data_IF_109757702205
#
_entry.id   IF_109757702205
#
_cell.length_a   1.000
_cell.length_b   1.000
_cell.length_c   1.000
_cell.angle_alpha   90.00
_cell.angle_beta   90.00
_cell.angle_gamma   90.00
#
_symmetry.space_group_name_H-M   'P 1'
#
loop_
_entity.id
_entity.type
_entity.pdbx_description
1 polymer ?
#
# COMPACT_ATOMS: atom_id res chain seq x y z
N UNK A 1 2.61 -18.47 36.94
CA UNK A 1 2.36 -16.59 36.41
C UNK A 1 2.13 -16.62 34.88
N UNK A 2 2.52 -17.16 33.95
CA UNK A 2 2.51 -17.01 32.62
C UNK A 2 1.47 -17.77 32.45
N UNK A 3 0.61 -19.02 33.35
CA UNK A 3 -1.03 -19.52 32.62
C UNK A 3 -1.75 -18.40 32.99
N UNK A 4 -1.45 -17.73 34.24
CA UNK A 4 -3.08 -16.77 34.50
C UNK A 4 -3.14 -16.04 33.55
N UNK A 5 -1.93 -15.08 32.97
CA UNK A 5 -2.14 -13.99 31.76
C UNK A 5 -3.50 -14.95 30.55
N UNK A 6 -2.78 -15.70 29.96
CA UNK A 6 -3.56 -16.73 29.08
C UNK A 6 -4.73 -16.38 29.00
N UNK A 7 -5.48 -16.69 30.13
CA UNK A 7 -7.28 -16.75 30.34
C UNK A 7 -7.98 -15.32 30.08
N UNK A 8 -7.25 -14.48 30.76
CA UNK A 8 -7.63 -13.05 30.94
C UNK A 8 -7.82 -12.54 29.40
N UNK A 9 -6.72 -12.71 28.96
CA UNK A 9 -6.30 -12.25 27.50
C UNK A 9 -7.50 -12.85 26.53
N UNK A 10 -7.81 -14.29 26.72
CA UNK A 10 -8.38 -15.36 25.96
C UNK A 10 -9.96 -14.43 25.67
N UNK A 11 -10.07 -13.90 27.21
CA UNK A 11 -11.66 -13.17 27.41
C UNK A 11 -12.01 -12.23 26.76
N UNK A 12 -10.64 -11.22 26.99
CA UNK A 12 -11.05 -9.89 25.84
C UNK A 12 -10.60 -9.89 24.98
N UNK A 13 -9.60 -10.87 23.81
CA UNK A 13 -10.03 -11.36 23.03
C UNK A 13 -11.29 -11.59 22.29
N UNK A 14 -12.32 -12.65 22.91
CA UNK A 14 -13.29 -12.81 22.69
C UNK A 14 -14.54 -11.71 22.87
N UNK A 15 -14.35 -10.81 23.46
CA UNK A 15 -15.14 -9.62 23.70
C UNK A 15 -14.67 -8.60 22.40
N UNK A 16 -13.66 -8.54 21.92
CA UNK A 16 -13.09 -7.86 20.86
C UNK A 16 -13.70 -8.48 19.40
N UNK A 17 -13.60 -9.52 19.75
CA UNK A 17 -13.87 -10.15 18.05
C UNK A 17 -15.52 -10.22 18.14
N UNK A 18 -16.28 -10.39 19.26
CA UNK A 18 -18.12 -10.40 19.55
C UNK A 18 -18.52 -8.87 18.99
N UNK A 19 -18.02 -7.77 19.67
CA UNK A 19 -17.67 -6.46 19.11
C UNK A 19 -17.81 -6.40 17.86
N UNK A 20 -16.74 -6.71 17.22
CA UNK A 20 -16.08 -6.49 15.30
C UNK A 20 -17.40 -7.17 14.51
N UNK A 21 -17.81 -8.61 14.97
CA UNK A 21 -18.61 -9.48 14.50
C UNK A 21 -20.17 -8.83 14.21
N UNK A 22 -20.78 -8.15 15.33
CA UNK A 22 -21.61 -7.23 15.84
C UNK A 22 -21.52 -6.14 14.11
N UNK A 23 -20.27 -5.71 13.80
CA UNK A 23 -20.38 -4.69 12.74
C UNK A 23 -20.41 -4.96 11.17
N UNK A 24 -19.34 -6.70 11.16
CA UNK A 24 -19.19 -7.53 10.34
C UNK A 24 -20.64 -8.04 9.66
N UNK A 25 -21.56 -8.04 10.23
CA UNK A 25 -23.43 -8.82 10.16
C UNK A 25 -24.28 -7.36 10.07
N UNK A 26 -24.08 -6.12 10.34
CA UNK A 26 -25.06 -5.22 10.71
C UNK A 26 -25.30 -5.26 9.34
N UNK A 27 -26.78 -5.12 9.23
CA UNK A 27 -27.59 -4.37 8.18
C UNK A 27 -28.22 -3.00 8.38
N UNK A 28 -28.03 -2.42 9.38
CA UNK A 28 -28.73 -1.38 9.81
C UNK A 28 -27.85 -0.29 9.28
N UNK A 29 -27.61 0.17 7.59
CA UNK A 29 -26.51 1.10 7.50
C UNK A 29 -27.87 2.17 6.48
N UNK A 30 -29.01 2.28 6.60
CA UNK A 30 -29.90 3.09 5.81
C UNK A 30 -29.60 4.58 6.07
N UNK A 31 -28.98 4.70 7.31
CA UNK A 31 -28.69 6.47 7.35
C UNK A 31 -27.63 6.91 7.81
N UNK A 32 -26.38 5.89 7.61
CA UNK A 32 -24.76 6.39 7.62
C UNK A 32 -23.72 6.57 6.54
N UNK A 33 -23.95 7.76 5.90
CA UNK A 33 -22.83 7.32 4.82
C UNK A 33 -21.42 7.34 4.90
N UNK A 34 -20.83 6.42 5.93
CA UNK A 34 -19.75 5.88 5.88
C UNK A 34 -19.42 4.35 5.22
N UNK A 35 -18.61 4.09 4.57
CA UNK A 35 -17.70 3.34 4.10
C UNK A 35 -16.40 3.03 5.17
N UNK A 36 -16.22 1.95 5.46
CA UNK A 36 -14.86 1.80 5.83
C UNK A 36 -14.65 0.53 7.07
N UNK A 37 -15.88 0.85 7.85
CA UNK A 37 -16.08 0.17 9.01
C UNK A 37 -16.13 -1.51 8.97
N UNK A 38 -17.14 -1.93 8.04
CA UNK A 38 -17.45 -3.22 7.69
C UNK A 38 -16.37 -3.89 7.24
N UNK A 39 -15.87 -3.07 6.05
CA UNK A 39 -14.43 -3.59 5.62
C UNK A 39 -13.44 -3.59 6.77
N UNK A 40 -13.15 -3.39 7.85
CA UNK A 40 -12.04 -3.95 8.83
C UNK A 40 -12.25 -4.52 9.38
N UNK A 41 -13.37 -5.27 10.00
CA UNK A 41 -13.80 -6.60 10.67
C UNK A 41 -13.62 -7.37 9.13
N UNK A 42 -14.34 -7.33 7.97
CA UNK A 42 -13.90 -8.59 7.69
C UNK A 42 -12.74 -8.87 7.24
N UNK A 43 -11.82 -7.88 6.90
CA UNK A 43 -10.23 -8.01 6.90
C UNK A 43 -9.55 -8.81 8.29
N UNK A 44 -10.08 -8.46 9.06
CA UNK A 44 -9.81 -8.68 10.25
C UNK A 44 -10.23 -10.46 10.22
N UNK A 45 -11.19 -11.13 10.21
CA UNK A 45 -11.83 -12.49 10.41
C UNK A 45 -11.18 -12.99 9.20
N UNK A 46 -10.86 -12.52 8.03
CA UNK A 46 -10.25 -12.97 6.94
C UNK A 46 -8.89 -13.59 7.01
N UNK A 47 -8.34 -12.62 7.36
CA UNK A 47 -7.16 -12.43 7.85
C UNK A 47 -6.58 -13.81 8.65
N UNK A 48 -7.54 -14.03 9.71
CA UNK A 48 -7.29 -15.19 10.83
C UNK A 48 -8.17 -16.56 10.25
N UNK A 49 -8.28 -16.53 8.85
CA UNK A 49 -8.81 -17.72 7.99
C UNK A 49 -10.07 -18.44 8.23
N UNK A 50 -11.08 -17.04 8.84
CA UNK A 50 -12.44 -17.34 8.72
C UNK A 50 -13.55 -17.09 7.33
N UNK A 51 -14.36 -18.19 7.18
CA UNK A 51 -14.89 -17.78 6.06
C UNK A 51 -15.88 -16.46 5.94
N UNK A 52 -15.96 -15.51 5.50
CA UNK A 52 -16.39 -14.44 5.28
C UNK A 52 -17.43 -14.28 3.79
N UNK A 53 -18.04 -14.98 3.26
CA UNK A 53 -18.48 -15.07 2.48
C UNK A 53 -19.67 -14.37 2.17
N UNK A 54 -20.62 -14.66 2.77
CA UNK A 54 -21.94 -13.76 3.23
C UNK A 54 -21.65 -12.65 3.51
N UNK A 55 -20.64 -11.87 4.17
CA UNK A 55 -20.02 -10.78 4.65
C UNK A 55 -19.42 -9.96 3.45
N UNK A 56 -18.81 -10.81 2.78
CA UNK A 56 -18.14 -10.15 1.41
C UNK A 56 -19.29 -9.86 0.57
N UNK A 57 -20.38 -10.71 -0.16
CA UNK A 57 -21.47 -10.83 -0.81
C UNK A 57 -22.12 -9.30 -0.44
N UNK A 58 -22.02 -9.29 1.34
CA UNK A 58 -23.40 -8.21 1.83
C UNK A 58 -22.20 -6.79 1.25
N UNK A 59 -21.03 -6.82 1.66
CA UNK A 59 -19.99 -5.65 1.06
C UNK A 59 -20.12 -5.04 -0.23
N UNK A 60 -19.98 -6.37 -1.14
CA UNK A 60 -20.30 -6.13 -2.52
C UNK A 60 -21.58 -5.77 -2.92
N UNK A 61 -22.83 -5.87 -2.33
CA UNK A 61 -24.09 -5.14 -2.52
C UNK A 61 -24.03 -3.62 -1.98
N UNK A 62 -23.65 -3.28 -0.98
CA UNK A 62 -23.14 -1.96 0.02
C UNK A 62 -22.78 -1.23 -1.00
N UNK A 63 -21.58 -1.24 -1.51
CA UNK A 63 -20.18 -0.84 -2.42
C UNK A 63 -21.27 -0.77 -3.64
N UNK A 64 -22.02 -1.65 -4.34
CA UNK A 64 -22.52 -1.19 -5.66
C UNK A 64 -24.01 -0.28 -5.85
N UNK A 65 -24.47 -0.56 -4.19
CA UNK A 65 -25.90 0.26 -4.02
C UNK A 65 -25.25 1.82 -3.70
N UNK A 66 -23.93 2.20 -2.62
CA UNK A 66 -23.43 3.31 -2.89
C UNK A 66 -22.65 3.74 -4.27
N UNK A 67 -22.30 3.10 -4.70
CA UNK A 67 -21.60 3.77 -6.40
C UNK A 67 -22.97 4.28 -7.47
N UNK A 68 -24.44 3.81 -6.96
CA UNK A 68 -25.43 3.42 -8.07
C UNK A 68 -26.17 4.70 -7.28
N UNK A 69 -26.12 5.24 -6.33
CA UNK A 69 -26.45 6.79 -5.56
C UNK A 69 -25.69 7.53 -5.83
N UNK A 70 -24.20 7.63 -5.75
CA UNK A 70 -23.43 8.68 -6.04
C UNK A 70 -23.14 9.02 -7.58
N UNK A 71 -23.53 7.82 -8.72
CA UNK A 71 -23.77 7.97 -9.98
C UNK A 71 -25.08 8.96 -9.94
N UNK A 72 -26.24 8.77 -9.24
CA UNK A 72 -27.71 9.56 -9.29
C UNK A 72 -27.14 11.07 -9.21
N UNK A 73 -26.91 11.25 -8.15
CA UNK A 73 -25.95 12.66 -7.70
C UNK A 73 -25.46 13.18 -8.73
N UNK A 74 -24.01 12.52 -9.19
CA UNK A 74 -23.22 12.84 -10.24
C UNK A 74 -23.84 13.28 -11.83
N UNK A 75 -25.08 12.40 -11.53
CA UNK A 75 -25.64 12.06 -12.94
C UNK A 75 -26.16 13.43 -13.49
N UNK A 76 -27.08 13.87 -12.33
CA UNK A 76 -27.94 14.88 -12.59
C UNK A 76 -26.85 16.64 -12.58
N UNK A 77 -25.56 15.94 -12.44
CA UNK A 77 -24.62 17.05 -12.78
C UNK A 77 -24.17 17.05 -13.94
N UNK A 78 -23.91 16.18 -14.96
CA UNK A 78 -23.54 15.50 -16.00
C UNK A 78 -24.39 14.62 -16.62
N UNK A 79 -24.81 15.19 -17.67
CA UNK A 79 -26.21 14.61 -18.53
C UNK A 79 -25.50 13.38 -19.55
N UNK A 80 -24.32 13.79 -20.34
CA UNK A 80 -24.00 12.42 -21.29
C UNK A 80 -23.45 11.59 -20.89
N UNK A 81 -22.53 11.24 -19.27
CA UNK A 81 -21.40 10.59 -19.50
C UNK A 81 -21.84 9.80 -18.41
N UNK A 82 -22.99 9.69 -17.42
CA UNK A 82 -23.87 9.38 -16.29
C UNK A 82 -24.34 8.23 -16.70
N UNK A 83 -24.66 8.06 -18.41
CA UNK A 83 -25.15 6.23 -18.97
C UNK A 83 -24.48 5.47 -19.03
N UNK A 84 -23.00 5.88 -19.40
CA UNK A 84 -22.62 5.31 -19.91
C UNK A 84 -21.57 4.07 -18.68
N UNK A 85 -21.83 4.65 -17.35
CA UNK A 85 -21.33 4.46 -16.02
C UNK A 85 -22.10 3.51 -15.08
N UNK A 86 -23.90 3.47 -15.33
CA UNK A 86 -24.57 2.51 -14.67
C UNK A 86 -24.73 1.27 -15.63
N UNK A 87 -24.00 0.65 -16.73
CA UNK A 87 -23.68 -0.64 -17.19
C UNK A 87 -22.37 -0.76 -16.85
N UNK A 88 -21.94 -0.37 -16.10
CA UNK A 88 -20.00 -0.55 -16.10
C UNK A 88 -19.95 -1.64 -14.98
N UNK A 89 -18.62 -2.80 -14.95
CA UNK A 89 -18.22 -3.37 -14.09
C UNK A 89 -18.03 -2.13 -12.70
N UNK A 90 -17.55 -2.87 -11.62
CA UNK A 90 -17.37 -2.01 -10.24
C UNK A 90 -16.40 -0.98 -10.63
N UNK A 91 -15.26 -1.35 -11.64
CA UNK A 91 -14.21 -0.56 -11.97
C UNK A 91 -14.12 0.35 -12.77
N UNK A 92 -15.45 1.44 -12.98
CA UNK A 92 -15.62 2.29 -13.89
C UNK A 92 -15.99 3.38 -12.73
N UNK A 93 -16.64 3.00 -11.25
CA UNK A 93 -16.75 4.28 -10.27
C UNK A 93 -15.91 4.68 -9.92
N UNK A 94 -14.73 5.42 -10.78
CA UNK A 94 -13.44 6.23 -10.68
C UNK A 94 -13.80 7.30 -9.15
N UNK A 95 -14.76 8.08 -9.67
CA UNK A 95 -14.98 9.79 -9.15
C UNK A 95 -15.85 9.26 -7.92
N UNK A 96 -16.66 8.43 -7.33
CA UNK A 96 -17.27 8.03 -6.27
C UNK A 96 -16.23 7.98 -5.20
N UNK A 97 -15.15 7.09 -5.18
CA UNK A 97 -14.20 7.23 -4.23
C UNK A 97 -12.93 7.94 -4.03
N UNK A 98 -12.91 9.03 -4.87
CA UNK A 98 -11.85 9.87 -4.75
C UNK A 98 -12.15 10.61 -3.63
N UNK A 99 -13.37 11.22 -3.36
CA UNK A 99 -13.39 11.59 -2.06
C UNK A 99 -13.83 10.81 -0.54
N UNK A 100 -13.55 9.56 -0.98
CA UNK A 100 -13.52 8.46 -0.02
C UNK A 100 -12.98 6.94 0.05
N UNK A 101 -11.40 7.42 -0.72
CA UNK A 101 -10.62 6.65 -0.32
C UNK A 101 -10.39 6.49 1.33
N UNK A 102 -10.20 5.29 1.52
CA UNK A 102 -10.39 4.39 2.47
C UNK A 102 -9.22 2.98 2.21
N UNK A 103 -8.27 3.49 2.78
CA UNK A 103 -7.32 1.86 2.87
C UNK A 103 -8.32 0.80 3.18
N UNK A 104 -8.69 0.28 4.30
CA UNK A 104 -10.18 -0.59 4.87
C UNK A 104 -10.57 -1.26 3.19
N UNK A 105 -11.50 -0.33 2.91
CA UNK A 105 -11.69 -1.10 1.73
C UNK A 105 -10.99 -1.63 0.66
N UNK A 106 -9.30 -1.11 0.50
CA UNK A 106 -8.59 -2.17 -0.19
C UNK A 106 -8.03 -3.51 0.22
N UNK A 107 -8.28 -2.98 1.86
CA UNK A 107 -7.64 -4.19 2.44
C UNK A 107 -8.78 -5.62 2.53
N UNK A 108 -10.33 -4.86 2.70
CA UNK A 108 -11.20 -6.04 2.57
C UNK A 108 -11.42 -6.32 0.88
N UNK A 109 -11.23 -5.68 -0.44
CA UNK A 109 -11.17 -6.32 -1.31
C UNK A 109 -9.95 -7.10 -1.40
N UNK A 110 -8.89 -7.32 -1.22
CA UNK A 110 -8.08 -8.01 -1.22
C UNK A 110 -7.97 -8.93 -0.29
N UNK A 111 -8.62 -9.22 1.16
CA UNK A 111 -8.92 -10.48 1.89
C UNK A 111 -10.25 -11.19 1.42
N UNK A 112 -11.42 -10.37 0.98
CA UNK A 112 -12.31 -11.01 0.43
C UNK A 112 -12.16 -11.16 -1.34
N UNK A 113 -11.01 -11.13 -1.58
CA UNK A 113 -10.47 -11.88 -2.82
C UNK A 113 -11.87 -11.74 -3.96
N UNK A 114 -12.58 -9.99 -3.87
CA UNK A 114 -13.03 -8.94 -4.87
C UNK A 114 -12.33 -8.41 -6.13
N UNK A 115 -13.05 -9.82 -7.34
CA UNK A 115 -12.05 -9.05 -8.21
C UNK A 115 -12.56 -7.65 -8.78
N UNK A 116 -11.85 -7.22 -9.80
CA UNK A 116 -12.48 -5.64 -10.63
C UNK A 116 -12.03 -4.51 -9.86
N UNK A 117 -11.14 -4.80 -8.65
CA UNK A 117 -10.38 -3.40 -8.26
C UNK A 117 -9.25 -3.13 -8.97
N UNK A 118 -8.84 -3.39 -9.50
CA UNK A 118 -7.05 -3.78 -10.33
C UNK A 118 -7.32 -2.26 -11.08
N UNK A 119 -8.03 -2.18 -12.02
CA UNK A 119 -8.64 -1.11 -12.88
C UNK A 119 -8.52 0.58 -11.58
N UNK A 120 -9.29 0.24 -10.65
CA UNK A 120 -9.55 1.49 -10.29
C UNK A 120 -8.59 1.25 -9.31
N UNK A 121 -7.82 0.65 -9.01
CA UNK A 121 -6.50 0.79 -7.84
C UNK A 121 -4.84 1.25 -8.84
N UNK A 122 -5.33 0.80 -10.11
CA UNK A 122 -4.30 1.86 -10.98
C UNK A 122 -4.71 3.39 -11.08
N UNK A 123 -5.54 3.33 -10.88
CA UNK A 123 -6.67 4.94 -11.49
C UNK A 123 -6.18 5.63 -9.99
N UNK A 124 -6.34 5.24 -9.39
CA UNK A 124 -6.56 5.88 -8.14
C UNK A 124 -4.90 6.11 -8.05
N UNK A 125 -3.77 5.46 -8.10
CA UNK A 125 -2.68 5.70 -7.82
C UNK A 125 -2.04 6.81 -8.66
N UNK A 126 -2.70 6.83 -10.16
CA UNK A 126 -2.60 8.01 -10.99
C UNK A 126 -3.21 9.35 -10.08
N UNK A 127 -4.05 9.13 -9.97
CA UNK A 127 -4.78 10.33 -8.83
C UNK A 127 -4.37 10.81 -7.40
N UNK A 128 -3.33 10.18 -7.24
CA UNK A 128 -2.39 10.25 -6.02
C UNK A 128 -1.30 11.02 -5.94
N UNK A 129 -0.50 10.68 -7.49
CA UNK A 129 0.38 11.08 -7.81
C UNK A 129 0.26 12.74 -7.90
N UNK A 130 -0.90 13.26 -8.29
CA UNK A 130 -1.37 14.74 -8.30
C UNK A 130 -1.21 15.28 -6.69
N UNK A 131 -0.68 14.72 -5.73
CA UNK A 131 -0.32 15.39 -4.35
C UNK A 131 -1.02 14.83 -3.25
N UNK A 132 -2.28 14.11 -3.43
CA UNK A 132 -3.23 14.18 -2.55
C UNK A 132 -2.75 12.84 -1.23
N UNK A 133 -1.80 12.29 -1.19
CA UNK A 133 -1.88 11.47 -0.31
C UNK A 133 -0.71 11.78 1.09
N UNK A 134 -1.45 11.99 1.79
CA UNK A 134 -1.02 12.69 3.06
C UNK A 134 0.27 11.52 3.79
N UNK A 135 0.71 11.94 4.70
CA UNK A 135 1.96 10.84 5.33
C UNK A 135 1.18 10.62 6.38
N UNK A 136 -0.21 10.82 6.99
CA UNK A 136 -0.99 10.15 7.65
C UNK A 136 -1.70 9.16 7.01
N UNK A 137 -2.22 9.38 5.82
CA UNK A 137 -2.45 8.12 4.51
C UNK A 137 -1.41 6.57 4.61
N UNK A 138 -0.15 7.29 4.40
CA UNK A 138 0.69 6.42 4.14
C UNK A 138 0.78 4.83 4.82
N UNK A 139 0.59 4.78 6.01
CA UNK A 139 0.50 3.82 6.86
C UNK A 139 -0.81 3.16 6.96
N UNK A 140 -2.05 3.30 6.72
CA UNK A 140 -2.76 2.44 6.63
C UNK A 140 -3.12 2.12 4.82
N UNK A 141 -2.46 2.63 3.56
CA UNK A 141 -2.34 2.75 2.85
C UNK A 141 -1.35 1.26 2.70
N UNK A 142 -0.35 1.27 3.06
CA UNK A 142 0.67 -0.07 3.10
C UNK A 142 0.31 -0.96 3.97
N UNK A 143 -0.86 -1.14 4.69
CA UNK A 143 -1.13 -2.17 5.09
C UNK A 143 -1.85 -3.10 4.20
N UNK A 144 -2.51 -2.23 2.97
CA UNK A 144 -2.46 -3.03 1.65
C UNK A 144 -1.46 -3.51 0.77
N UNK A 145 -1.69 -5.02 0.65
CA UNK A 145 -0.38 -5.53 0.04
C UNK A 145 -0.68 -5.24 -1.61
N UNK A 146 -2.65 -4.69 -2.15
CA UNK A 146 -2.88 -4.59 -3.20
C UNK A 146 -2.10 -3.11 -3.69
N UNK A 147 -2.24 -2.47 -2.09
CA UNK A 147 -1.72 -0.78 -2.65
C UNK A 147 -0.47 -1.03 -3.00
N UNK A 148 0.32 -1.45 -2.15
CA UNK A 148 1.77 -1.63 -2.46
C UNK A 148 1.99 -2.40 -3.81
N UNK A 149 1.29 -3.47 -4.21
CA UNK A 149 1.82 -3.89 -5.59
C UNK A 149 1.26 -2.96 -6.51
N UNK A 150 0.14 -1.97 -6.55
CA UNK A 150 0.04 -1.18 -7.82
C UNK A 150 0.81 -0.09 -7.53
N UNK A 151 0.90 0.75 -6.27
CA UNK A 151 1.33 1.97 -6.05
C UNK A 151 2.86 1.84 -5.72
N UNK A 152 3.58 1.46 -5.94
CA UNK A 152 4.71 0.68 -4.87
C UNK A 152 5.79 2.20 -5.61
N UNK A 153 5.51 2.91 -6.56
CA UNK A 153 6.40 3.71 -7.23
C UNK A 153 6.46 5.13 -6.39
N UNK A 154 4.82 5.33 -6.19
CA UNK A 154 3.92 6.80 -5.56
C UNK A 154 4.75 6.11 -4.53
N UNK A 155 3.95 5.24 -3.25
CA UNK A 155 4.71 4.81 -2.31
C UNK A 155 6.13 4.93 -1.79
N UNK A 156 6.84 4.57 -2.27
CA UNK A 156 8.13 5.31 -2.21
C UNK A 156 8.81 6.82 -1.92
N UNK A 157 7.93 7.24 -3.18
CA UNK A 157 8.18 8.67 -3.43
C UNK A 157 7.94 9.67 -1.91
N UNK A 158 6.75 9.13 -1.60
CA UNK A 158 5.50 9.97 -0.32
C UNK A 158 6.94 9.91 0.86
N UNK A 159 6.85 8.12 0.82
CA UNK A 159 7.73 7.53 1.81
C UNK A 159 9.42 8.25 2.39
N UNK A 160 10.03 8.63 1.05
CA UNK A 160 11.09 9.32 0.92
C UNK A 160 11.19 10.63 1.48
N UNK A 161 10.08 11.53 1.17
CA UNK A 161 9.57 12.43 1.18
C UNK A 161 9.64 13.06 3.08
N UNK A 162 8.87 11.56 3.47
CA UNK A 162 8.63 12.07 4.43
C UNK A 162 9.88 11.93 5.28
N UNK A 163 10.51 10.60 5.44
CA UNK A 163 11.67 10.76 5.83
C UNK A 163 12.98 11.64 5.98
N UNK A 164 12.86 12.44 4.86
CA UNK A 164 13.47 13.48 4.07
C UNK A 164 13.01 14.74 5.69
N UNK A 165 11.64 15.11 5.78
CA UNK A 165 11.43 16.07 6.10
C UNK A 165 11.04 15.70 7.76
N UNK A 166 10.91 14.40 8.35
CA UNK A 166 11.26 13.84 9.18
C UNK A 166 12.42 14.38 10.27
N UNK A 167 12.99 14.70 9.76
CA UNK A 167 14.48 15.09 10.55
C UNK A 167 13.88 16.69 11.52
N UNK A 168 13.36 17.42 10.65
CA UNK A 168 12.12 18.59 11.04
C UNK A 168 11.31 18.49 11.60
N UNK A 169 11.35 17.07 12.17
CA UNK A 169 9.65 16.74 13.30
C UNK A 169 9.72 16.17 14.35
N UNK A 170 10.24 16.93 15.20
CA UNK A 170 10.77 15.98 15.92
C UNK A 170 10.19 15.27 17.24
N UNK A 171 8.81 15.68 17.18
CA UNK A 171 7.78 15.00 18.27
C UNK A 171 6.53 14.45 17.75
N UNK A 172 6.52 14.14 16.29
CA UNK A 172 5.34 13.29 16.06
C UNK A 172 5.03 11.78 15.71
N UNK A 173 4.64 11.02 16.70
CA UNK A 173 4.94 9.51 17.30
C UNK A 173 4.30 9.04 16.29
N UNK A 174 2.91 9.35 15.56
CA UNK A 174 2.20 8.51 14.32
C UNK A 174 2.76 8.42 12.93
N UNK A 175 3.78 9.71 12.76
CA UNK A 175 4.53 9.74 11.79
C UNK A 175 5.95 9.34 11.44
N UNK A 176 6.69 8.74 12.76
CA UNK A 176 7.54 8.49 13.33
C UNK A 176 7.17 6.77 12.76
N UNK A 177 6.37 6.73 13.55
CA UNK A 177 5.49 4.96 13.10
C UNK A 177 5.37 4.54 11.88
N UNK A 178 4.81 5.58 11.23
CA UNK A 178 4.21 5.70 9.58
C UNK A 178 5.56 5.08 8.76
N UNK A 179 6.82 5.97 8.73
CA UNK A 179 7.92 6.10 8.46
C UNK A 179 8.19 4.68 8.31
N UNK A 180 8.89 4.36 9.73
CA UNK A 180 9.16 3.27 9.88
C UNK A 180 8.71 1.35 9.57
N UNK A 181 7.05 1.99 9.72
CA UNK A 181 6.50 0.59 9.01
C UNK A 181 6.58 0.76 7.35
N UNK A 182 6.39 2.45 6.86
CA UNK A 182 6.39 2.25 5.12
C UNK A 182 7.80 1.66 4.80
N UNK A 183 8.81 2.32 5.42
CA UNK A 183 9.89 2.15 4.87
C UNK A 183 10.38 0.69 4.88
N UNK A 184 9.84 -0.10 6.12
CA UNK A 184 10.41 -1.60 6.61
C UNK A 184 9.09 -2.13 5.34
N UNK A 185 7.92 -1.73 5.13
CA UNK A 185 7.61 -2.53 3.90
C UNK A 185 7.80 -2.31 2.69
N UNK A 186 7.95 -1.15 2.44
CA UNK A 186 8.68 -0.89 0.50
C UNK A 186 10.19 -1.51 1.17
N UNK A 187 10.25 -2.00 1.41
CA UNK A 187 12.19 -2.77 1.67
C UNK A 187 13.46 -1.10 1.77
N UNK A 188 13.09 -0.02 1.77
CA UNK A 188 13.72 0.65 1.37
C UNK A 188 15.06 0.39 2.04
N UNK A 189 16.33 1.26 1.53
CA UNK A 189 17.95 0.97 2.39
C UNK A 189 17.93 2.53 2.19
N UNK A 190 17.39 2.70 3.52
CA UNK A 190 17.59 3.96 4.64
C UNK A 190 17.60 3.69 5.58
N UNK A 191 18.82 4.51 6.15
CA UNK A 191 19.43 4.59 7.66
C UNK A 191 18.38 5.31 8.86
N UNK A 192 17.16 4.22 9.36
CA UNK A 192 16.07 5.05 9.87
C UNK A 192 16.41 4.69 11.57
N UNK A 193 17.37 4.71 12.09
CA UNK A 193 18.32 4.46 13.37
C UNK A 193 17.78 5.97 14.02
N UNK A 194 18.18 6.64 13.86
CA UNK A 194 17.72 7.78 14.04
C UNK A 194 16.21 8.44 14.94
N UNK A 195 15.22 8.21 13.57
CA UNK A 195 13.61 7.90 13.79
C UNK A 195 13.26 6.36 14.58
N UNK A 196 13.63 5.47 14.73
CA UNK A 196 13.57 4.37 15.96
C UNK A 196 14.07 4.67 17.32
N UNK A 197 15.13 5.48 17.29
CA UNK A 197 15.80 5.43 18.59
C UNK A 197 14.52 6.70 18.90
N UNK A 198 14.11 7.51 18.64
CA UNK A 198 13.08 8.39 18.89
C UNK A 198 11.71 7.75 19.43
N UNK A 199 11.41 6.96 18.13
CA UNK A 199 10.30 5.58 18.77
C UNK A 199 10.48 5.39 19.66
N UNK A 200 11.72 4.68 20.24
CA UNK A 200 11.67 3.42 21.61
C UNK A 200 11.42 4.83 22.86
N UNK A 201 12.90 5.61 22.60
CA UNK A 201 12.52 6.58 23.54
C UNK A 201 11.22 7.26 24.15
N UNK A 202 10.28 7.39 22.53
CA UNK A 202 9.34 8.03 23.03
C UNK A 202 7.77 7.18 24.01
N UNK A 203 8.68 6.19 24.24
CA UNK A 203 7.61 5.24 24.94
C UNK A 203 7.67 5.74 26.77
N UNK A 204 6.23 5.73 27.25
CA UNK A 204 6.18 5.96 28.47
C UNK A 204 6.30 5.08 29.77
N UNK A 205 6.44 5.19 31.05
CA UNK A 205 6.76 4.36 31.53
C UNK A 205 5.43 3.04 31.79
N UNK A 206 4.22 3.45 31.53
CA UNK A 206 3.01 3.07 31.31
C UNK A 206 2.78 2.05 30.08
N UNK A 207 3.92 2.28 29.28
CA UNK A 207 4.17 1.03 28.24
C UNK A 207 3.37 1.96 26.66
N UNK A 208 3.04 2.87 27.02
CA UNK A 208 1.75 3.63 25.72
C UNK A 208 2.79 4.37 25.14
N UNK A 209 2.19 4.70 24.09
CA UNK A 209 3.03 6.15 23.32
C UNK A 209 2.06 7.20 23.25
N UNK A 210 2.14 8.52 23.29
CA UNK A 210 1.50 9.70 22.84
C UNK A 210 1.21 9.75 21.72
N UNK A 211 0.89 10.64 20.83
CA UNK A 211 0.23 11.47 19.90
C UNK A 211 1.88 12.03 19.65
N UNK A 212 1.82 13.02 20.11
CA UNK A 212 3.21 13.99 20.51
C UNK A 212 3.84 13.62 21.37
N UNK A 213 5.17 14.07 21.06
CA UNK A 213 6.40 13.24 22.64
C UNK A 213 6.03 14.17 23.63
N UNK A 214 5.22 15.54 23.51
CA UNK A 214 5.32 16.52 24.55
C UNK A 214 3.91 15.98 25.09
N UNK A 215 2.70 15.39 24.80
CA UNK A 215 1.45 15.16 25.22
C UNK A 215 1.45 13.86 26.33
N UNK A 216 0.63 14.67 27.66
CA UNK A 216 0.70 14.37 28.64
C UNK A 216 0.60 12.05 28.91
N UNK A 217 -0.62 12.19 28.10
CA UNK A 217 -1.69 10.59 27.94
C UNK A 217 -0.95 10.12 26.79
N UNK A 218 -0.37 8.71 26.89
CA UNK A 218 -0.43 7.84 25.75
C UNK A 218 -1.62 7.72 24.65
N UNK A 219 -1.56 7.24 23.35
CA UNK A 219 -2.50 7.38 23.09
C UNK A 219 -2.72 5.76 22.36
N UNK A 220 -3.89 5.61 22.30
CA UNK A 220 -4.24 4.05 22.03
C UNK A 220 -4.07 3.49 20.25
N UNK A 221 -4.31 4.61 19.52
CA UNK A 221 -3.46 4.38 18.32
C UNK A 221 -2.05 4.74 17.84
N UNK A 222 -1.71 5.59 18.69
CA UNK A 222 -0.45 6.28 17.93
C UNK A 222 1.01 4.68 19.05
N UNK A 223 0.32 4.39 20.29
CA UNK A 223 0.35 3.03 20.82
C UNK A 223 0.76 1.64 19.77
N UNK A 224 -0.49 1.35 19.06
CA UNK A 224 -0.77 0.68 18.22
C UNK A 224 0.08 0.46 16.60
N UNK A 225 -0.11 1.84 16.34
CA UNK A 225 0.88 2.01 14.96
C UNK A 225 2.92 2.02 15.67
N UNK A 226 2.99 2.23 17.03
CA UNK A 226 4.64 1.94 17.03
C UNK A 226 4.93 1.23 17.09
N UNK A 227 3.70 -0.07 17.72
CA UNK A 227 4.01 -1.56 17.67
C UNK A 227 4.16 -2.40 16.45
N UNK A 228 3.58 -1.94 15.53
CA UNK A 228 3.63 -2.09 14.28
C UNK A 228 4.80 -1.68 13.20
N UNK A 229 5.50 -0.34 13.83
CA UNK A 229 6.92 -0.23 12.99
C UNK A 229 7.89 -1.07 13.75
N UNK A 230 7.94 -1.15 15.25
CA UNK A 230 8.67 -1.53 15.71
C UNK A 230 8.94 -3.22 15.66
N UNK A 231 7.59 -3.89 15.62
CA UNK A 231 7.76 -5.50 15.68
C UNK A 231 7.84 -6.14 13.85
N UNK A 232 7.92 -4.77 12.88
CA UNK A 232 8.01 -5.12 11.43
C UNK A 232 9.86 -5.18 11.48
N UNK A 233 10.75 -3.34 11.61
CA UNK A 233 11.72 -3.28 12.09
C UNK A 233 12.70 -3.99 12.75
N UNK A 234 12.06 -4.56 13.88
CA UNK A 234 12.63 -5.44 15.20
C UNK A 234 13.88 -4.88 15.33
N UNK A 235 14.61 -3.13 15.95
CA UNK A 235 15.57 -3.02 16.08
C UNK A 235 15.69 -3.23 17.52
N UNK A 236 16.85 -3.32 18.06
CA UNK A 236 17.83 -3.35 19.25
C UNK A 236 16.41 -2.92 20.48
N UNK A 237 16.33 -4.12 21.42
CA UNK A 237 15.33 -4.09 22.59
C UNK A 237 13.46 -3.68 22.19
N UNK A 238 13.39 -3.83 20.94
CA UNK A 238 12.23 -4.03 20.64
C UNK A 238 10.95 -4.96 21.22
N UNK A 239 11.02 -6.16 21.32
CA UNK A 239 10.34 -7.18 22.20
C UNK A 239 10.04 -6.85 23.49
N UNK A 240 10.75 -6.41 23.98
CA UNK A 240 10.32 -5.64 25.49
C UNK A 240 9.71 -3.92 25.33
N UNK A 241 9.92 -3.59 24.30
CA UNK A 241 8.62 -2.39 23.97
C UNK A 241 7.70 -2.64 23.84
N UNK A 242 7.52 -3.54 22.48
CA UNK A 242 6.39 -3.85 22.25
C UNK A 242 5.50 -4.68 23.17
N UNK A 243 6.24 -5.40 24.39
CA UNK A 243 5.07 -6.42 25.64
C UNK A 243 4.51 -5.57 26.03
N UNK A 244 5.44 -4.07 26.51
CA UNK A 244 5.11 -2.88 27.61
C UNK A 244 3.13 -2.29 26.69
N UNK A 245 3.52 -2.19 25.67
CA UNK A 245 2.52 -1.77 24.75
C UNK A 245 1.59 -2.42 24.59
N UNK A 246 1.66 -3.95 24.28
CA UNK A 246 0.71 -5.30 24.52
C UNK A 246 -0.27 -5.17 25.69
N UNK A 247 0.41 -4.80 27.26
CA UNK A 247 -0.03 -4.59 28.27
C UNK A 247 -0.61 -3.51 28.36
N UNK A 248 -0.02 -2.46 28.22
CA UNK A 248 -1.13 -1.10 28.14
C UNK A 248 -2.23 -0.96 27.25
N UNK A 249 -2.35 -1.48 26.07
CA UNK A 249 -3.45 -1.66 25.43
C UNK A 249 -4.59 -2.65 25.76
N UNK A 250 -4.10 -3.90 26.36
CA UNK A 250 -5.10 -4.76 26.98
C UNK A 250 -5.95 -4.09 28.20
N UNK A 251 -5.23 -2.87 28.80
CA UNK A 251 -5.76 -2.65 30.09
C UNK A 251 -6.77 -1.18 29.42
N UNK A 252 -6.48 -0.82 28.28
CA UNK A 252 -7.23 0.66 27.49
C UNK A 252 -8.40 -0.12 26.56
N UNK A 253 -8.81 -1.26 26.77
CA UNK A 253 -9.93 -1.75 26.30
C UNK A 253 -11.27 -1.36 27.21
N UNK A 254 -12.36 -1.06 26.22
CA UNK A 254 -13.34 -0.69 26.39
C UNK A 254 -14.15 -1.86 26.85
N UNK A 255 -15.58 -1.79 27.88
CA UNK A 255 -16.16 -3.01 28.49
C UNK A 255 -16.96 -3.87 27.26
N UNK A 256 -16.95 -2.92 26.27
CA UNK A 256 -17.87 -3.56 24.97
C UNK A 256 -16.37 -4.52 24.21
N UNK A 257 -15.30 -4.54 24.68
CA UNK A 257 -14.47 -5.04 24.05
C UNK A 257 -13.62 -4.55 22.92
N UNK A 258 -14.17 -2.97 22.35
CA UNK A 258 -13.47 -2.53 21.68
C UNK A 258 -12.38 -1.24 22.04
N UNK A 259 -11.64 -0.29 21.38
CA UNK A 259 -10.85 0.36 21.80
C UNK A 259 -10.94 1.88 21.25
N UNK A 260 -10.87 2.70 21.68
CA UNK A 260 -11.59 4.26 21.33
C UNK A 260 -10.11 5.46 21.75
N UNK A 261 -9.63 5.80 20.40
CA UNK A 261 -8.94 6.92 20.70
C UNK A 261 -9.78 8.69 21.19
N UNK A 262 -8.82 8.83 21.95
CA UNK A 262 -9.29 10.37 22.55
C UNK A 262 -10.13 11.23 21.29
N UNK A 263 -9.37 11.06 20.01
CA UNK A 263 -10.27 12.24 18.85
C UNK A 263 -11.30 11.82 18.37
N UNK A 264 -11.66 10.17 18.58
CA UNK A 264 -13.00 9.43 18.26
C UNK A 264 -14.41 9.23 19.04
N UNK A 265 -13.49 9.78 20.12
CA UNK A 265 -14.35 9.89 21.79
C UNK A 265 -16.28 10.40 21.72
N UNK A 266 -15.82 11.71 20.37
CA UNK A 266 -16.87 12.41 20.67
C UNK A 266 -17.65 12.71 19.22
N UNK A 267 -17.20 12.47 18.08
CA UNK A 267 -17.59 12.59 16.82
C UNK A 267 -18.19 11.33 15.67
N UNK A 268 -17.35 10.32 16.05
CA UNK A 268 -17.24 9.39 14.48
C UNK A 268 -17.16 7.48 15.61
N UNK A 269 -18.41 7.16 16.56
CA UNK A 269 -18.36 5.83 16.70
C UNK A 269 -17.90 4.44 16.15
N UNK A 270 -17.88 5.00 14.86
CA UNK A 270 -17.53 3.75 13.84
C UNK A 270 -15.61 3.66 13.93
N UNK A 271 -15.25 4.87 14.05
CA UNK A 271 -13.75 5.09 14.28
C UNK A 271 -13.24 4.08 14.88
N UNK A 272 -14.16 3.36 16.21
CA UNK A 272 -13.56 2.48 17.22
C UNK A 272 -13.29 0.62 16.40
N UNK A 273 -13.89 0.50 14.91
CA UNK A 273 -13.92 -0.40 14.06
C UNK A 273 -12.29 -0.95 13.78
N UNK A 274 -12.11 0.43 13.31
CA UNK A 274 -10.60 0.66 12.36
C UNK A 274 -9.32 0.54 14.03
N UNK A 275 -9.79 1.08 14.86
CA UNK A 275 -8.93 1.40 15.95
C UNK A 275 -8.81 -0.08 16.79
N UNK A 276 -9.86 -0.21 17.00
CA UNK A 276 -10.18 -2.71 17.55
C UNK A 276 -9.37 -2.76 16.22
N UNK A 277 -9.24 -3.12 15.39
CA UNK A 277 -8.52 -4.31 14.29
C UNK A 277 -6.85 -3.50 14.26
N UNK A 278 -6.48 -2.47 14.78
CA UNK A 278 -5.20 -1.71 14.18
C UNK A 278 -4.88 -2.61 16.02
N UNK A 279 -5.14 -2.65 16.79
CA UNK A 279 -4.99 -2.77 18.34
C UNK A 279 -4.72 -4.45 18.14
N UNK A 280 -5.57 -5.02 17.43
CA UNK A 280 -5.23 -6.51 17.64
C UNK A 280 -4.58 -7.01 16.48
N UNK A 281 -3.98 -6.51 15.36
CA UNK A 281 -3.40 -6.78 15.03
C UNK A 281 -1.78 -6.08 15.34
N UNK A 282 -1.55 -5.07 16.46
CA UNK A 282 -0.85 -5.05 17.43
C UNK A 282 -0.11 -6.14 18.34
N UNK A 283 -1.38 -6.50 19.22
CA UNK A 283 -1.12 -7.45 20.15
C UNK A 283 -0.66 -8.98 19.43
N UNK A 284 -1.14 -8.78 18.32
CA UNK A 284 -0.78 -9.90 17.65
C UNK A 284 0.66 -10.32 17.13
N UNK A 285 1.19 -8.98 16.90
CA UNK A 285 2.49 -8.50 16.62
C UNK A 285 3.27 -8.61 17.87
N UNK A 286 3.15 -7.89 18.56
CA UNK A 286 3.43 -7.72 20.36
C UNK A 286 3.95 -9.52 20.22
N UNK A 287 3.24 -10.15 20.19
CA UNK A 287 3.29 -11.70 20.82
C UNK A 287 3.98 -12.70 19.75
N UNK A 288 4.49 -12.27 18.93
CA UNK A 288 5.25 -12.51 17.79
C UNK A 288 4.64 -13.45 16.61
N UNK A 289 2.91 -13.33 16.76
CA UNK A 289 2.34 -13.38 15.63
C UNK A 289 2.77 -13.03 14.23
N UNK A 290 1.69 -13.69 13.53
CA UNK A 290 1.67 -13.30 11.57
C UNK A 290 0.34 -13.07 11.30
N UNK A 291 -0.45 -13.60 12.31
CA UNK A 291 -2.21 -13.76 11.48
C UNK A 291 -2.54 -11.60 12.02
N UNK A 292 -2.14 -11.11 10.90
CA UNK A 292 -2.46 -9.63 11.29
C UNK A 292 -3.31 -9.42 9.61
N UNK A 293 -3.64 -8.34 9.70
CA UNK A 293 -5.37 -8.01 8.78
C UNK A 293 -3.98 -7.58 7.39
N UNK A 294 -2.78 -7.54 7.48
CA UNK A 294 -1.99 -7.42 6.42
C UNK A 294 -0.76 -8.10 6.06
N UNK A 295 -0.01 -8.53 5.27
CA UNK A 295 1.08 -9.02 5.09
C UNK A 295 2.34 -8.95 5.58
N UNK A 296 2.65 -10.00 6.96
CA UNK A 296 3.92 -9.02 7.06
C UNK A 296 5.55 -9.44 5.72
N UNK A 297 5.22 -10.42 5.50
CA UNK A 297 6.03 -10.94 4.65
C UNK A 297 5.14 -10.41 3.16
N UNK A 298 5.79 -8.90 2.85
CA UNK A 298 5.65 -8.60 1.57
C UNK A 298 5.62 -9.87 0.03
N UNK A 299 4.30 -10.25 -0.28
CA UNK A 299 4.38 -11.76 -1.55
C UNK A 299 4.06 -10.52 -2.35
N UNK A 300 4.75 -9.76 -3.06
CA UNK A 300 4.50 -9.23 -4.27
C UNK A 300 4.92 -10.71 -5.16
N UNK A 301 4.04 -11.28 -4.96
CA UNK A 301 4.12 -12.28 -6.37
C UNK A 301 3.11 -11.22 -7.83
N UNK A 302 3.59 -10.97 -9.36
CA UNK A 302 3.45 -10.35 -9.80
C UNK A 302 2.34 -11.12 -9.83
N UNK A 303 0.73 -10.15 -10.33
CA UNK A 303 0.06 -10.64 -10.88
C UNK A 303 0.44 -12.12 -11.98
N UNK A 304 -0.21 -13.43 -11.88
CA UNK A 304 0.00 -13.95 -12.98
C UNK A 304 -0.67 -13.56 -14.19
N UNK A 305 -0.30 -13.09 -15.04
CA UNK A 305 -1.70 -12.73 -16.42
C UNK A 305 -2.60 -13.63 -16.30
N UNK A 306 -3.57 -13.45 -16.04
CA UNK A 306 -5.02 -14.20 -16.10
C UNK A 306 -5.32 -14.49 -17.24
N UNK A 307 -4.45 -14.30 -18.50
CA UNK A 307 -4.87 -14.41 -20.03
C UNK A 307 -4.19 -15.80 -20.01
N UNK A 308 -5.34 -16.64 -20.62
CA UNK A 308 -5.07 -17.74 -21.50
C UNK A 308 -4.76 -19.18 -20.87
N UNK A 309 -5.80 -19.80 -20.10
CA UNK A 309 -6.20 -21.16 -20.46
C UNK A 309 -7.73 -21.12 -21.23
N UNK A 310 -7.36 -20.84 -22.53
CA UNK A 310 -8.34 -21.00 -23.60
C UNK A 310 -7.29 -21.74 -24.33
N UNK A 311 -7.67 -23.13 -24.50
CA UNK A 311 -6.88 -24.16 -25.37
C UNK A 311 -6.50 -25.70 -24.56
N UNK A 312 -7.20 -26.67 -25.09
CA UNK A 312 -8.22 -26.92 -26.09
C UNK A 312 -8.99 -28.45 -25.42
N UNK A 313 -10.45 -28.20 -25.53
CA UNK A 313 -10.87 -29.59 -25.40
C UNK A 313 -11.14 -29.88 -26.96
N UNK A 314 -10.68 -31.24 -27.24
CA UNK A 314 -11.05 -32.24 -28.25
C UNK A 314 -9.79 -33.68 -28.22
N UNK A 315 -10.75 -34.96 -27.63
CA UNK A 315 -9.84 -36.40 -28.24
C UNK A 315 -9.02 -36.38 -28.59
N UNK A 316 -8.35 -37.56 -27.91
CA UNK A 316 -8.80 -38.89 -28.03
C UNK A 316 -7.84 -39.68 -27.49
N UNK A 317 -8.62 -40.70 -26.38
CA UNK A 317 -7.88 -42.77 -26.16
C UNK A 317 -6.24 -43.35 -26.60
N UNK A 318 -6.35 -44.03 -25.49
CA UNK A 318 -5.45 -44.92 -25.69
C UNK A 318 -3.73 -44.67 -25.48
N UNK A 319 -3.43 -46.00 -24.45
CA UNK A 319 -3.59 -47.15 -24.04
C UNK A 319 -2.67 -47.45 -23.58
N UNK A 320 -2.23 -48.52 -22.82
CA UNK A 320 -1.25 -49.20 -22.34
C UNK A 320 -0.36 -49.17 -21.10
N UNK A 321 0.54 -49.80 -20.50
CA UNK A 321 0.61 -50.14 -18.94
C UNK A 321 2.34 -50.24 -18.89
N UNK A 322 2.78 -50.46 -17.65
CA UNK A 322 3.71 -50.72 -16.99
C UNK A 322 5.14 -49.91 -17.77
N UNK A 323 6.42 -49.73 -17.03
CA UNK A 323 6.97 -50.31 -15.74
C UNK A 323 7.90 -49.92 -14.98
N UNK A 324 7.91 -50.05 -13.31
CA UNK A 324 8.84 -49.72 -13.00
C UNK A 324 10.17 -50.05 -13.24
N UNK A 325 11.16 -48.61 -12.92
CA UNK A 325 12.51 -48.35 -12.70
C UNK A 325 12.94 -47.66 -11.62
N UNK A 326 13.57 -47.79 -10.54
CA UNK A 326 14.53 -47.32 -9.90
C UNK A 326 14.68 -45.69 -9.79
N UNK A 327 15.52 -45.27 -8.90
CA UNK A 327 16.19 -44.37 -8.41
C UNK A 327 17.52 -43.54 -8.88
N UNK A 328 17.53 -42.38 -9.30
CA UNK A 328 18.74 -41.45 -8.84
C UNK A 328 18.50 -40.19 -8.60
N UNK A 329 19.56 -39.73 -8.10
CA UNK A 329 19.18 -38.58 -7.07
C UNK A 329 19.57 -37.39 -8.39
N UNK A 330 19.16 -36.32 -8.46
CA UNK A 330 19.14 -34.85 -9.20
C UNK A 330 18.76 -34.00 -8.38
N UNK A 331 20.01 -33.15 -8.29
CA UNK A 331 19.51 -31.83 -7.25
C UNK A 331 18.90 -31.04 -8.20
N UNK A 332 17.79 -30.21 -7.58
CA UNK A 332 17.39 -29.30 -8.87
C UNK A 332 17.93 -28.18 -8.39
N UNK A 333 18.75 -27.45 -9.89
CA UNK A 333 19.33 -26.97 -10.36
C UNK A 333 18.29 -25.39 -10.00
N UNK A 334 19.06 -24.46 -9.12
CA UNK A 334 18.46 -23.03 -9.30
C UNK A 334 18.39 -22.35 -10.38
N UNK A 335 17.30 -21.96 -10.53
CA UNK A 335 17.01 -22.03 -11.91
C UNK A 335 17.52 -19.49 -11.97
N UNK A 336 18.16 -19.58 -11.44
CA UNK A 336 18.51 -17.74 -11.38
C UNK A 336 17.83 -17.52 -13.10
N UNK A 337 16.83 -16.85 -12.62
CA UNK A 337 15.83 -16.44 -13.68
C UNK A 337 16.94 -14.50 -14.03
N UNK A 338 17.82 -14.81 -14.68
CA UNK A 338 18.59 -13.58 -14.98
C UNK A 338 17.51 -12.27 -15.43
N UNK A 339 16.83 -11.98 -14.60
CA UNK A 339 16.33 -10.62 -15.09
C UNK A 339 17.11 -9.71 -15.39
N UNK A 340 18.26 -9.27 -16.19
CA UNK A 340 18.92 -7.93 -16.55
C UNK A 340 19.32 -7.59 -17.63
N UNK A 341 18.84 -7.61 -18.93
CA UNK A 341 19.06 -7.29 -20.15
C UNK A 341 18.16 -6.42 -20.88
N UNK A 342 16.80 -6.05 -20.40
CA UNK A 342 15.43 -5.80 -21.43
C UNK A 342 15.47 -4.08 -21.16
N UNK A 343 16.00 -3.30 -20.20
CA UNK A 343 15.85 -1.96 -19.92
C UNK A 343 17.53 -1.13 -20.68
N UNK A 344 17.26 0.26 -20.49
CA UNK A 344 17.74 1.07 -20.87
C UNK A 344 18.04 1.82 -19.48
N UNK A 345 19.68 1.92 -18.68
CA UNK A 345 20.05 2.70 -17.38
C UNK A 345 20.23 4.20 -18.16
N UNK A 346 19.55 5.30 -17.63
CA UNK A 346 19.49 6.57 -17.62
C UNK A 346 20.67 7.59 -16.03
N UNK A 347 21.48 8.16 -17.16
CA UNK A 347 22.06 9.07 -15.72
C UNK A 347 21.56 10.16 -16.34
N UNK A 348 21.53 12.28 -15.61
CA UNK A 348 21.92 13.32 -16.44
C UNK A 348 22.72 13.10 -15.24
N UNK A 349 23.43 14.40 -16.23
CA UNK A 349 24.63 15.41 -15.41
C UNK A 349 24.34 16.66 -16.04
N UNK A 350 23.46 17.67 -14.96
CA UNK A 350 23.13 18.58 -15.48
C UNK A 350 24.42 19.85 -15.63
N UNK A 351 25.37 19.62 -14.75
CA UNK A 351 26.42 20.61 -15.40
C UNK A 351 27.25 20.65 -16.56
N UNK A 352 27.38 19.20 -16.81
CA UNK A 352 27.76 18.81 -18.05
C UNK A 352 26.69 19.19 -19.43
N UNK A 353 25.92 19.13 -19.09
CA UNK A 353 24.94 18.50 -20.02
C UNK A 353 25.19 17.34 -21.07
N UNK A 354 25.20 16.33 -20.22
CA UNK A 354 25.16 14.76 -20.61
C UNK A 354 24.50 13.99 -20.07
N UNK A 355 23.80 13.30 -21.25
CA UNK A 355 22.74 12.11 -21.06
C UNK A 355 23.03 11.07 -20.86
N UNK A 356 23.56 9.86 -20.02
CA UNK A 356 24.09 8.40 -20.23
C UNK A 356 23.23 7.91 -20.18
N UNK A 357 22.92 6.72 -21.51
CA UNK A 357 21.75 5.96 -21.67
C UNK A 357 22.63 4.56 -22.21
N UNK A 358 22.44 3.68 -21.14
CA UNK A 358 23.17 2.65 -21.17
C UNK A 358 24.99 2.86 -21.30
N UNK A 359 25.63 3.86 -20.35
CA UNK A 359 26.91 4.12 -20.41
C UNK A 359 27.28 4.65 -21.37
N UNK A 360 26.31 4.81 -22.68
CA UNK A 360 26.87 6.16 -23.56
C UNK A 360 26.54 7.66 -23.62
N UNK A 361 27.59 8.43 -23.93
CA UNK A 361 27.36 9.66 -23.24
C UNK A 361 26.63 10.61 -24.64
N UNK A 362 25.57 10.94 -24.23
CA UNK A 362 24.98 12.16 -25.04
C UNK A 362 24.68 13.14 -24.84
N UNK A 363 25.38 14.51 -25.34
CA UNK A 363 25.51 15.55 -25.33
C UNK A 363 24.26 16.41 -25.71
N UNK A 364 23.77 17.29 -24.51
CA UNK A 364 22.37 17.99 -25.10
C UNK A 364 22.80 19.24 -25.70
N UNK A 365 21.99 19.57 -26.90
CA UNK A 365 21.94 20.43 -28.33
C UNK A 365 21.60 21.32 -27.72
N UNK A 366 21.60 22.47 -28.32
CA UNK A 366 20.68 24.02 -28.20
C UNK A 366 21.48 25.23 -27.16
N UNK A 367 21.63 26.62 -27.20
CA UNK A 367 21.82 27.22 -26.24
C UNK A 367 22.12 26.67 -24.25
N UNK A 368 22.76 27.07 -23.65
CA UNK A 368 22.81 27.33 -22.52
C UNK A 368 21.79 26.92 -21.28
N UNK A 369 20.88 27.87 -21.51
CA UNK A 369 19.82 27.94 -21.20
C UNK A 369 18.25 26.63 -21.89
N UNK A 370 18.68 25.89 -23.02
CA UNK A 370 17.83 25.34 -23.27
C UNK A 370 18.77 23.72 -22.75
N UNK A 371 19.94 23.88 -23.41
CA UNK A 371 20.61 22.33 -22.44
C UNK A 371 20.00 22.58 -20.69
N UNK A 372 20.08 23.36 -20.05
CA UNK A 372 19.78 23.16 -18.76
C UNK A 372 18.05 22.62 -18.71
N UNK A 373 16.88 23.54 -19.44
CA UNK A 373 15.99 23.42 -19.17
C UNK A 373 15.52 21.56 -19.84
N UNK A 374 16.36 21.31 -20.66
CA UNK A 374 16.33 19.64 -21.20
C UNK A 374 17.13 18.80 -20.05
N UNK A 375 17.72 19.38 -19.27
CA UNK A 375 18.66 18.67 -18.61
C UNK A 375 17.74 18.48 -16.66
N UNK A 376 17.30 19.72 -16.17
CA UNK A 376 16.50 19.58 -15.27
C UNK A 376 14.86 19.10 -15.74
N UNK A 377 14.18 18.48 -16.97
CA UNK A 377 13.54 18.06 -17.36
C UNK A 377 13.84 16.28 -17.16
N UNK A 378 14.52 15.87 -18.24
CA UNK A 378 14.83 14.24 -18.00
C UNK A 378 15.24 14.58 -16.60
N UNK A 379 16.11 15.44 -15.50
CA UNK A 379 15.61 14.90 -14.17
C UNK A 379 15.02 14.86 -13.10
N UNK A 380 13.51 15.57 -13.41
CA UNK A 380 12.23 15.29 -13.07
C UNK A 380 11.50 14.20 -13.78
N UNK A 381 12.59 13.78 -15.05
CA UNK A 381 11.36 12.40 -15.21
C UNK A 381 12.00 11.02 -15.12
N UNK A 382 13.24 11.30 -14.71
CA UNK A 382 14.03 9.96 -14.07
C UNK A 382 14.11 9.50 -12.18
N UNK A 383 13.75 9.48 -11.41
CA UNK A 383 13.93 9.06 -10.40
C UNK A 383 15.50 8.42 -10.11
N UNK A 384 15.78 8.29 -8.73
CA UNK A 384 17.31 8.08 -8.33
C UNK A 384 17.05 6.92 -8.40
N UNK A 385 16.18 5.55 -8.81
CA UNK A 385 16.61 4.82 -9.23
C UNK A 385 16.60 3.89 -10.75
N UNK A 386 16.11 5.49 -11.56
CA UNK A 386 16.32 5.09 -13.03
C UNK A 386 15.06 4.87 -13.82
N UNK A 387 14.15 5.07 -13.02
CA UNK A 387 12.92 4.85 -13.36
C UNK A 387 12.00 5.94 -13.67
N UNK A 388 10.88 6.34 -14.80
CA UNK A 388 10.25 6.58 -15.33
C UNK A 388 9.07 7.54 -13.83
N UNK A 389 9.17 9.01 -13.93
CA UNK A 389 8.22 9.66 -13.36
C UNK A 389 7.38 10.20 -14.42
N UNK A 390 5.64 9.99 -14.55
CA UNK A 390 4.75 10.85 -15.45
C UNK A 390 4.49 11.63 -14.69
N UNK A 391 4.44 13.20 -15.22
CA UNK A 391 4.23 14.34 -14.97
C UNK A 391 4.89 15.08 -16.20
N UNK A 392 4.18 16.31 -16.32
CA UNK A 392 3.96 17.06 -17.76
C UNK A 392 4.76 18.65 -17.35
N UNK A 393 6.19 18.86 -18.03
CA UNK A 393 6.19 20.29 -18.80
C UNK A 393 5.65 20.12 -20.05
N UNK A 394 5.38 20.92 -20.76
CA UNK A 394 5.33 20.97 -22.18
C UNK A 394 7.08 21.93 -22.76
N UNK A 395 7.87 20.64 -22.80
CA UNK A 395 8.80 21.17 -23.75
C UNK A 395 8.27 21.18 -25.45
N UNK A 396 8.86 22.81 -25.29
CA UNK A 396 8.23 23.10 -27.21
C UNK A 396 8.84 22.11 -27.88
N UNK A 397 7.86 21.94 -29.09
CA UNK A 397 8.03 20.57 -29.54
C UNK A 397 9.74 20.89 -30.63
N UNK A 398 9.96 22.32 -30.62
CA UNK A 398 11.54 22.92 -31.57
C UNK A 398 12.75 22.34 -30.53
N UNK A 399 12.44 22.64 -29.46
CA UNK A 399 13.40 22.02 -28.32
C UNK A 399 13.72 20.68 -28.13
N UNK A 400 12.36 19.69 -28.23
CA UNK A 400 12.75 18.11 -28.45
C UNK A 400 13.59 17.48 -29.72
N UNK A 401 12.72 18.51 -31.19
CA UNK A 401 13.41 17.89 -32.34
C UNK A 401 15.31 18.03 -32.40
N UNK A 402 15.61 19.43 -31.72
CA UNK A 402 16.83 19.78 -31.89
C UNK A 402 17.84 18.77 -30.71
N UNK A 403 17.32 17.68 -29.98
CA UNK A 403 18.51 16.80 -29.50
C UNK A 403 18.77 16.10 -30.02
N UNK A 404 19.97 14.75 -29.50
CA UNK A 404 19.93 13.83 -30.36
C UNK A 404 19.44 13.00 -30.20
N UNK A 405 19.11 11.63 -31.35
CA UNK A 405 18.05 11.03 -31.58
C UNK A 405 17.73 10.22 -30.53
N UNK A 406 18.61 9.77 -29.39
CA UNK A 406 18.18 8.82 -28.30
C UNK A 406 17.28 9.59 -27.04
N UNK A 407 17.89 10.94 -27.47
CA UNK A 407 17.63 11.82 -26.19
C UNK A 407 15.76 11.98 -26.72
N UNK A 408 15.47 12.47 -27.54
CA UNK A 408 14.28 12.13 -28.32
C UNK A 408 13.37 11.56 -28.65
N UNK A 409 13.70 10.11 -28.68
CA UNK A 409 13.19 8.81 -28.14
C UNK A 409 12.56 9.06 -27.16
N UNK A 410 13.77 8.89 -25.88
CA UNK A 410 13.33 9.18 -24.52
C UNK A 410 12.31 9.57 -24.24
N UNK A 411 12.47 11.58 -24.65
CA UNK A 411 11.16 12.37 -24.49
C UNK A 411 10.26 11.94 -24.88
N UNK A 412 9.85 10.84 -26.11
CA UNK A 412 8.72 11.29 -26.75
C UNK A 412 8.25 9.72 -26.64
N UNK A 413 8.75 8.89 -25.75
CA UNK A 413 8.24 7.85 -25.46
C UNK A 413 6.96 7.90 -24.70
N UNK A 414 7.10 8.57 -23.71
CA UNK A 414 6.30 8.89 -22.78
C UNK A 414 5.59 7.48 -21.97
N UNK A 415 6.25 6.87 -21.58
CA UNK A 415 5.66 5.67 -20.77
C UNK A 415 5.20 6.24 -19.68
N UNK A 416 4.24 5.05 -18.90
CA UNK A 416 3.37 5.47 -17.95
C UNK A 416 4.19 4.98 -17.01
N UNK A 417 3.72 5.47 -15.43
CA UNK A 417 4.63 5.45 -14.23
C UNK A 417 4.87 4.16 -13.93
N UNK A 418 6.50 4.29 -13.60
CA UNK A 418 6.92 3.12 -12.92
C UNK A 418 7.86 2.19 -14.78
N UNK A 419 6.81 2.58 -15.70
CA UNK A 419 7.56 1.95 -17.04
C UNK A 419 8.79 2.18 -17.50
N UNK A 420 9.91 0.92 -16.89
CA UNK A 420 11.36 1.12 -17.71
C UNK A 420 11.36 1.06 -19.33
N UNK A 421 12.23 1.73 -20.10
CA UNK A 421 11.91 2.18 -21.40
C UNK A 421 12.99 0.57 -22.18
N UNK A 422 12.01 0.08 -22.66
CA UNK A 422 12.24 -0.90 -23.47
C UNK A 422 13.70 -0.81 -24.85
N UNK A 423 14.75 -1.55 -24.63
CA UNK A 423 15.60 -0.85 -25.23
C UNK A 423 15.43 -0.92 -26.89
N UNK A 424 14.57 -1.36 -27.32
CA UNK A 424 13.89 -1.43 -28.54
C UNK A 424 13.61 -0.56 -29.33
N UNK A 425 13.51 0.67 -28.28
CA UNK A 425 12.18 1.82 -28.14
C UNK A 425 13.35 3.24 -28.55
N UNK A 426 14.47 2.77 -28.09
CA UNK A 426 15.32 4.16 -27.72
C UNK A 426 16.13 3.97 -28.94
N UNK A 427 16.19 2.93 -29.99
CA UNK A 427 17.45 2.72 -31.38
C UNK A 427 16.16 2.23 -32.29
N UNK A 428 15.15 2.99 -33.03
CA UNK A 428 15.11 3.17 -34.33
C UNK A 428 15.43 3.94 -35.15
N UNK A 429 16.00 3.23 -36.32
CA UNK A 429 17.04 3.55 -37.32
C UNK A 429 16.46 4.80 -38.15
#
# INVERSE_FOLDING_TARGET
MAMASSTADSSKLCAAEEFLRGFASSTEERDRPLIGWKEDAIAYFASRGQTCDDWIKSLEQDWRTAADEAMEIYGQAYNSESVLLREAPLDRYVFFWEDKWHAPILRAAQWGTVSGFELWFKRLGEYLTCGALSEEDLFDTLRSDVALAQMRGLLRQVCYSAIRESSQIPSDIGLASSIVFSATRLKLDEDLSSIIDRLMAGQREDGGWPWYTHDRSPSVIATAQAVHALALAKPSGWQRAVAQASDFLWHNQQADGSWISDAARAHFPWLNVYDTVLVLDAIELASGGKRVSFSVECRINAPKDATSDKSDCCSSSGGEERSDVSADAGRPGECEIAVSEAYARVTVDPEAFIVVIDGKQHALNGGHHVKKRVAEFLQELIDVDGEYIPRPRNLKTRVIDSQPEPVRDLIDAQPGAGTRIPRDKLWRS
#
